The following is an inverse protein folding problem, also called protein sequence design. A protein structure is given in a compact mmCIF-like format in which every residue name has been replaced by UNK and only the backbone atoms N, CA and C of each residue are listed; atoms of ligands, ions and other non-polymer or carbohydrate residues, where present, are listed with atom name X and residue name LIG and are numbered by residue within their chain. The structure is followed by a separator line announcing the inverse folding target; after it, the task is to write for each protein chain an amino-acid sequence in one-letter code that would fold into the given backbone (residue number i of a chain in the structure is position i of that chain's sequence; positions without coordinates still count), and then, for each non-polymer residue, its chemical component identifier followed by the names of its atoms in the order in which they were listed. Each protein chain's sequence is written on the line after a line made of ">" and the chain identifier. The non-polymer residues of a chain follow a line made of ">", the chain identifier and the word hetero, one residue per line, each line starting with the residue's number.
data_IF_765660659580
#
_entry.id   IF_765660659580
#
_cell.length_a   1.000
_cell.length_b   1.000
_cell.length_c   1.000
_cell.angle_alpha   90.00
_cell.angle_beta   90.00
_cell.angle_gamma   90.00
#
_symmetry.space_group_name_H-M   'P 1'
#
loop_
_entity.id
_entity.type
_entity.pdbx_description
1 polymer ?
#
# COMPACT_ATOMS: atom_id res chain seq x y z
N UNK A 1 7.73 -4.06 2.33
CA UNK A 1 7.76 -3.06 0.94
C UNK A 1 6.85 -4.13 -0.24
N UNK A 2 7.38 -4.77 -0.89
CA UNK A 2 7.01 -5.43 -1.79
C UNK A 2 5.66 -6.14 -1.76
N UNK A 3 4.88 -6.50 -0.48
CA UNK A 3 3.67 -6.63 -0.53
C UNK A 3 2.33 -5.75 -0.51
N UNK A 4 3.06 -4.20 -0.02
CA UNK A 4 2.47 -2.85 -0.63
C UNK A 4 2.82 -2.43 -1.68
N UNK A 5 3.20 -3.28 -2.57
CA UNK A 5 3.42 -2.56 -4.00
C UNK A 5 1.79 -3.03 -4.30
N UNK A 6 1.00 -1.99 -5.28
CA UNK A 6 0.15 -2.63 -6.20
C UNK A 6 0.53 -3.46 -7.14
N UNK A 7 1.16 -4.76 -7.21
CA UNK A 7 0.92 -5.21 -8.89
C UNK A 7 0.79 -4.75 -9.99
N UNK A 8 -0.95 -4.93 -10.23
CA UNK A 8 -1.49 -3.91 -11.14
C UNK A 8 -0.85 -3.32 -11.32
N UNK A 9 -0.59 -1.78 -11.05
CA UNK A 9 0.13 -0.67 -11.14
C UNK A 9 1.16 -0.85 -12.24
N UNK A 10 2.17 -1.61 -11.30
CA UNK A 10 3.54 -2.03 -11.47
C UNK A 10 3.63 -2.45 -13.19
N UNK A 11 2.36 -3.34 -13.64
CA UNK A 11 2.30 -3.83 -15.18
C UNK A 11 1.61 -2.85 -15.59
N UNK A 12 1.65 -1.82 -15.24
CA UNK A 12 0.73 -0.78 -16.42
C UNK A 12 2.47 0.17 -16.98
N UNK A 13 3.12 0.19 -15.37
CA UNK A 13 4.31 0.99 -15.74
C UNK A 13 5.08 0.16 -16.79
N UNK A 14 5.01 -1.13 -16.93
CA UNK A 14 6.09 -2.26 -17.35
C UNK A 14 5.19 -1.63 -18.47
N UNK A 15 4.60 -1.60 -18.97
CA UNK A 15 3.52 -1.63 -20.16
C UNK A 15 3.66 -0.20 -21.45
N UNK A 16 3.71 0.74 -20.46
CA UNK A 16 4.08 2.12 -20.90
C UNK A 16 5.85 2.26 -21.45
N UNK A 17 6.13 1.34 -20.32
CA UNK A 17 7.68 1.17 -20.82
C UNK A 17 7.79 0.91 -22.49
N UNK A 18 7.78 -0.60 -22.40
CA UNK A 18 7.62 -1.13 -23.65
C UNK A 18 7.00 -0.79 -24.76
N UNK A 19 5.46 0.49 -24.62
CA UNK A 19 5.40 0.90 -25.82
C UNK A 19 5.62 2.29 -26.08
N UNK A 20 6.65 2.57 -25.05
CA UNK A 20 7.53 4.19 -25.46
C UNK A 20 8.76 3.34 -25.94
N UNK A 21 9.29 1.90 -25.68
CA UNK A 21 10.75 1.28 -26.81
C UNK A 21 10.42 1.47 -28.03
N UNK A 22 8.94 0.56 -28.41
CA UNK A 22 8.20 0.37 -29.71
C UNK A 22 7.78 1.40 -30.15
N UNK A 23 7.08 2.34 -29.86
CA UNK A 23 6.98 3.55 -30.41
C UNK A 23 8.40 4.76 -31.13
N UNK A 24 9.60 4.50 -30.16
CA UNK A 24 10.57 5.20 -29.95
C UNK A 24 11.63 4.33 -31.50
N UNK A 25 11.66 3.23 -31.55
CA UNK A 25 11.84 2.24 -32.83
C UNK A 25 11.49 3.07 -34.01
N UNK A 26 9.76 3.21 -33.99
CA UNK A 26 9.05 3.62 -34.92
C UNK A 26 9.22 5.27 -35.56
N UNK A 27 9.64 6.33 -34.84
CA UNK A 27 8.98 7.46 -34.81
C UNK A 27 10.76 8.04 -34.75
N UNK A 28 11.60 7.21 -34.87
CA UNK A 28 13.18 7.82 -34.57
C UNK A 28 13.62 8.91 -33.96
N UNK A 29 12.53 9.21 -33.08
CA UNK A 29 12.49 10.28 -31.96
C UNK A 29 10.97 10.07 -30.56
N UNK A 30 11.68 9.81 -29.09
CA UNK A 30 10.81 9.98 -28.76
C UNK A 30 10.79 11.15 -27.98
N UNK A 31 10.28 12.16 -27.54
CA UNK A 31 10.27 13.24 -26.68
C UNK A 31 10.86 12.99 -25.38
N UNK A 32 12.05 13.71 -25.09
CA UNK A 32 12.78 13.51 -23.88
C UNK A 32 11.60 13.48 -22.13
N UNK A 33 10.37 14.51 -22.80
CA UNK A 33 9.85 14.21 -21.50
C UNK A 33 9.11 13.26 -21.48
N UNK A 34 8.77 12.48 -22.29
CA UNK A 34 7.76 11.28 -21.86
C UNK A 34 8.74 10.52 -21.26
N UNK A 35 9.96 9.96 -20.93
CA UNK A 35 10.85 9.61 -19.91
C UNK A 35 10.97 10.30 -19.17
N UNK A 36 11.04 11.79 -18.79
CA UNK A 36 10.70 11.83 -17.57
C UNK A 36 9.35 11.74 -16.75
N UNK A 37 8.45 12.17 -17.37
CA UNK A 37 7.39 11.62 -16.93
C UNK A 37 6.50 10.51 -16.48
N UNK A 38 7.50 9.46 -17.18
CA UNK A 38 7.08 7.94 -16.87
C UNK A 38 8.44 7.57 -15.66
N UNK A 39 9.54 8.50 -15.69
CA UNK A 39 9.93 8.23 -14.53
C UNK A 39 9.92 8.97 -12.96
N UNK A 40 8.68 9.59 -13.43
CA UNK A 40 8.19 10.66 -12.23
C UNK A 40 7.11 10.03 -11.22
N UNK A 41 6.63 9.44 -12.58
CA UNK A 41 5.08 8.33 -12.25
C UNK A 41 5.65 7.26 -11.43
N UNK A 42 7.03 6.82 -11.55
CA UNK A 42 7.34 5.28 -11.26
C UNK A 42 7.53 5.99 -9.88
N UNK A 43 8.23 7.24 -9.74
CA UNK A 43 8.63 7.65 -8.38
C UNK A 43 7.20 7.74 -7.73
N UNK A 44 6.54 8.67 -8.08
CA UNK A 44 5.80 9.19 -6.97
C UNK A 44 4.98 7.80 -6.51
N UNK A 45 4.51 6.44 -7.55
CA UNK A 45 3.82 5.36 -7.52
C UNK A 45 4.90 4.25 -6.14
N UNK A 46 6.28 4.76 -6.45
CA UNK A 46 7.06 4.29 -5.40
C UNK A 46 7.27 4.56 -3.82
N UNK A 47 7.01 5.91 -4.12
CA UNK A 47 6.52 7.18 -2.85
C UNK A 47 5.47 6.56 -2.17
N UNK A 48 4.35 6.68 -3.10
CA UNK A 48 2.85 6.06 -2.20
C UNK A 48 3.60 4.74 -1.42
N UNK A 49 4.09 3.96 -2.04
CA UNK A 49 3.79 2.35 -1.55
C UNK A 49 4.73 2.19 -0.23
N UNK A 50 5.88 2.86 -0.51
CA UNK A 50 6.61 3.10 0.73
C UNK A 50 6.38 3.97 2.10
N UNK A 51 5.19 4.94 1.75
CA UNK A 51 4.03 5.69 2.62
C UNK A 51 3.35 4.70 3.36
N UNK A 52 3.15 3.61 2.17
CA UNK A 52 1.35 3.04 3.16
C UNK A 52 2.83 1.91 3.66
N UNK A 53 3.86 1.45 3.52
CA UNK A 53 4.56 0.36 4.00
C UNK A 53 5.11 1.06 5.50
N UNK A 54 5.39 2.16 5.47
CA UNK A 54 6.16 3.06 6.86
C UNK A 54 4.78 3.25 7.63
N UNK A 55 3.38 3.75 7.46
CA UNK A 55 2.85 3.58 8.08
C UNK A 55 2.10 2.44 9.04
N UNK A 56 2.53 0.96 8.10
CA UNK A 56 1.80 0.19 8.41
C UNK A 56 2.73 -0.60 9.65
N UNK A 57 4.14 -0.43 9.45
CA UNK A 57 5.27 -0.56 10.26
C UNK A 57 5.13 0.13 11.49
N UNK A 58 4.59 1.32 11.57
CA UNK A 58 4.49 1.92 12.93
C UNK A 58 2.98 1.07 13.75
N UNK A 59 2.17 1.17 12.86
CA UNK A 59 0.90 0.26 13.69
C UNK A 59 1.56 -1.17 14.34
N UNK A 60 2.28 -1.60 13.49
CA UNK A 60 2.58 -3.25 13.80
C UNK A 60 3.49 -2.09 15.41
N UNK A 61 4.49 -1.37 15.10
CA UNK A 61 5.20 -1.38 16.39
C UNK A 61 4.66 -0.47 17.75
N UNK A 62 3.35 0.12 17.79
CA UNK A 62 2.26 0.85 18.25
C UNK A 62 1.53 -0.35 19.35
N UNK A 63 1.26 -1.52 17.92
CA UNK A 63 0.27 -2.62 18.53
C UNK A 63 1.26 -3.46 19.63
N UNK A 64 2.78 -3.66 19.17
CA UNK A 64 3.53 -4.33 20.01
C UNK A 64 3.64 -3.99 21.48
N UNK A 65 4.04 -2.46 21.46
CA UNK A 65 3.90 -1.79 22.99
C UNK A 65 3.07 -2.10 23.72
N UNK A 66 2.50 -2.34 23.96
CA UNK A 66 1.02 -3.23 24.86
C UNK A 66 0.16 -2.19 25.31
N UNK A 67 0.48 -0.80 25.12
CA UNK A 67 -0.76 0.12 25.67
C UNK A 67 -1.39 1.13 24.51
N UNK A 68 -0.85 0.29 23.27
CA UNK A 68 -1.81 1.08 21.92
C UNK A 68 -3.32 0.58 21.99
N UNK A 69 -3.66 1.46 21.59
CA UNK A 69 -5.55 0.92 20.92
C UNK A 69 -5.60 1.35 20.02
N UNK A 70 -5.51 0.98 19.02
CA UNK A 70 -5.60 1.17 17.81
C UNK A 70 -7.41 1.06 17.03
N UNK A 71 -7.65 2.42 16.18
CA UNK A 71 -8.83 2.67 15.47
C UNK A 71 -8.52 2.16 14.00
N UNK A 72 -8.78 0.85 13.48
CA UNK A 72 -8.38 0.42 12.44
C UNK A 72 -9.57 0.24 11.40
N UNK A 73 -9.65 0.83 10.19
CA UNK A 73 -10.93 0.48 9.08
C UNK A 73 -10.28 -1.06 8.63
N UNK A 74 -11.76 -1.93 8.42
CA UNK A 74 -11.20 -3.30 7.10
C UNK A 74 -11.21 -2.45 5.82
N UNK A 75 -10.25 -2.83 4.92
CA UNK A 75 -10.26 -2.62 3.68
C UNK A 75 -11.96 -2.84 3.02
N UNK A 76 -12.34 -2.23 2.98
CA UNK A 76 -13.60 -2.19 2.56
C UNK A 76 -13.39 -1.65 0.64
N UNK A 77 -14.23 -2.71 -0.09
CA UNK A 77 -13.66 -2.52 -1.38
C UNK A 77 -14.85 -1.28 -1.95
N UNK A 78 -14.33 -1.32 -3.32
CA UNK A 78 -15.40 -0.29 -3.67
C UNK A 78 -17.24 -0.53 -3.72
N UNK A 79 -17.32 -1.46 -2.87
CA UNK A 79 -19.01 -1.65 -2.90
C UNK A 79 -19.21 -2.51 -1.38
N UNK A 80 -18.09 -2.49 -0.19
CA UNK A 80 -18.56 -3.05 1.32
C UNK A 80 -17.99 -0.97 1.77
N UNK A 81 -18.99 -0.98 2.97
CA UNK A 81 -18.61 -0.08 4.11
C UNK A 81 -17.38 -0.27 4.86
N UNK A 82 -16.35 0.98 4.79
CA UNK A 82 -15.43 0.35 5.62
C UNK A 82 -15.91 0.48 7.01
N UNK A 83 -15.61 -0.61 7.63
CA UNK A 83 -16.23 -0.91 8.95
C UNK A 83 -14.93 -0.34 9.98
N UNK A 84 -14.95 0.23 11.31
CA UNK A 84 -14.01 0.50 11.59
C UNK A 84 -13.83 -0.43 13.23
N UNK A 85 -13.07 -0.49 13.31
CA UNK A 85 -12.43 -1.80 14.78
C UNK A 85 -12.04 -1.03 15.45
N UNK A 86 -11.68 -1.67 16.70
CA UNK A 86 -10.76 -1.25 17.89
C UNK A 86 -10.00 -2.34 18.46
N UNK A 87 -8.73 -2.29 17.87
CA UNK A 87 -7.16 -3.53 17.96
C UNK A 87 -6.69 -3.25 18.84
N UNK A 88 -6.25 -4.00 19.87
CA UNK A 88 -5.37 -3.62 21.13
C UNK A 88 -5.63 -5.16 21.66
N UNK A 89 -3.97 -5.45 22.07
CA UNK A 89 -3.45 -6.76 22.55
C UNK A 89 -4.54 -6.65 23.66
N UNK A 90 -5.06 -6.33 24.88
CA UNK A 90 -6.24 -6.59 25.86
C UNK A 90 -7.13 -7.16 25.24
N UNK A 91 -7.95 -6.46 24.04
CA UNK A 91 -9.02 -7.30 23.63
C UNK A 91 -8.94 -8.65 22.84
N UNK A 92 -7.76 -9.09 22.50
CA UNK A 92 -7.46 -10.73 22.13
C UNK A 92 -6.94 -10.66 20.99
N UNK A 93 -6.60 -9.50 20.30
CA UNK A 93 -5.57 -9.43 19.28
C UNK A 93 -4.14 -9.74 18.69
N UNK A 94 -4.22 -10.35 17.95
CA UNK A 94 -2.86 -10.57 17.65
C UNK A 94 -2.56 -10.28 16.80
N UNK A 95 -1.09 -10.70 16.00
CA UNK A 95 -0.18 -9.77 14.90
C UNK A 95 0.26 -11.00 13.89
N UNK A 96 0.03 -11.24 13.04
CA UNK A 96 0.65 -12.24 11.79
C UNK A 96 0.43 -11.50 10.48
N UNK A 97 2.17 -11.12 9.96
CA UNK A 97 2.45 -10.66 9.06
C UNK A 97 2.25 -8.86 9.33
N UNK A 98 1.63 -8.60 8.26
CA UNK A 98 0.57 -7.34 8.37
C UNK A 98 -0.36 -7.28 8.63
N UNK A 99 -0.93 -8.21 9.19
CA UNK A 99 -2.75 -8.49 9.75
C UNK A 99 -2.66 -8.27 11.43
N UNK A 100 -3.58 -7.70 11.50
CA UNK A 100 -4.00 -7.93 12.86
C UNK A 100 -5.26 -8.78 12.74
N UNK A 101 -5.05 -9.88 13.96
CA UNK A 101 -6.28 -11.10 13.79
C UNK A 101 -7.10 -11.00 15.49
N UNK A 102 -8.32 -11.44 14.97
CA UNK A 102 -9.20 -11.80 16.48
C UNK A 102 -10.07 -12.88 15.80
N UNK A 103 -10.07 -13.92 16.95
CA UNK A 103 -11.04 -14.52 16.09
C UNK A 103 -10.83 -15.27 14.30
N UNK A 104 -11.86 -14.94 13.47
CA UNK A 104 -11.92 -15.43 12.25
C UNK A 104 -11.80 -14.12 11.42
N UNK A 105 -11.58 -12.62 12.12
CA UNK A 105 -11.62 -11.71 11.64
C UNK A 105 -10.33 -11.27 11.49
N UNK A 106 -9.51 -10.86 10.17
CA UNK A 106 -8.68 -10.21 9.64
C UNK A 106 -8.80 -8.70 9.00
N UNK A 107 -7.86 -7.89 9.98
CA UNK A 107 -7.92 -6.19 9.70
C UNK A 107 -6.57 -5.75 9.04
N UNK A 108 -6.15 -5.50 8.11
CA UNK A 108 -4.99 -4.84 7.37
C UNK A 108 -4.22 -3.67 8.34
N UNK A 109 -3.16 -3.80 8.61
CA UNK A 109 -2.30 -3.12 9.75
C UNK A 109 -2.16 -1.21 8.39
N UNK A 110 -2.22 -1.32 7.64
CA UNK A 110 -1.95 -0.12 6.19
C UNK A 110 -2.89 1.68 6.73
N UNK A 111 -4.02 1.67 7.64
CA UNK A 111 -4.32 2.86 8.61
C UNK A 111 -4.81 2.29 9.54
N UNK A 112 -4.65 2.72 10.41
CA UNK A 112 -4.69 2.97 12.18
C UNK A 112 -4.85 3.81 12.63
N UNK A 113 -5.74 4.87 13.38
CA UNK A 113 -5.62 6.12 14.22
C UNK A 113 -5.12 5.48 15.67
N UNK A 114 -4.56 6.05 15.98
CA UNK A 114 -4.78 6.14 17.72
C UNK A 114 -5.75 6.67 18.23
N UNK A 115 -6.42 5.59 19.22
CA UNK A 115 -7.82 6.30 20.17
C UNK A 115 -7.90 6.64 20.69
#
# INVERSE_FOLDING_TARGET
>A
MLEYLNYGGLGVFVFIAISMIILGHMEKRIPMGSYILLLTSIGAFLFMANAEFTTAQQNINDFKNKNATLKCMSGGGLYTSADTYRVSLNDGWTLDKNYFIKESLMVATHKCDRW
#
